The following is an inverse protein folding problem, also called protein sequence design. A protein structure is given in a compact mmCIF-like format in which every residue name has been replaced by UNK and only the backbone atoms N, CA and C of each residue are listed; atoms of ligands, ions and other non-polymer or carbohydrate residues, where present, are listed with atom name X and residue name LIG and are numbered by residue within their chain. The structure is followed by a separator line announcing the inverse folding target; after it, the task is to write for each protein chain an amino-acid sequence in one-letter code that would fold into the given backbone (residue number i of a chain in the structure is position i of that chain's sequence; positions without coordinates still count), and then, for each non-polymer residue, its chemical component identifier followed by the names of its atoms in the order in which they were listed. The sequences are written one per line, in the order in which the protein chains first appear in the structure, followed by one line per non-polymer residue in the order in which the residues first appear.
data_IF_824347725703
#
_entry.id   IF_824347725703
#
_cell.length_a   1.000
_cell.length_b   1.000
_cell.length_c   1.000
_cell.angle_alpha   90.00
_cell.angle_beta   90.00
_cell.angle_gamma   90.00
#
_symmetry.space_group_name_H-M   'P 1'
#
loop_
_entity.id
_entity.type
_entity.pdbx_description
1 polymer ?
#
# COMPACT_ATOMS: atom_id res chain seq x y z
N UNK A 1 -0.13 -14.38 -14.13
CA UNK A 1 -0.49 -13.89 -12.36
C UNK A 1 0.59 -13.28 -12.33
N UNK A 2 0.48 -12.02 -11.54
CA UNK A 2 1.04 -11.21 -11.11
C UNK A 2 1.39 -11.55 -9.47
N UNK A 3 2.71 -11.28 -9.05
CA UNK A 3 2.20 -11.09 -7.74
C UNK A 3 1.69 -9.98 -6.82
N UNK A 4 1.05 -10.16 -5.87
CA UNK A 4 0.81 -9.46 -4.64
C UNK A 4 1.28 -7.96 -4.73
N UNK A 5 0.62 -6.76 -4.43
CA UNK A 5 1.59 -5.91 -4.40
C UNK A 5 0.94 -5.38 -3.42
N UNK A 6 1.53 -5.59 -2.19
CA UNK A 6 0.79 -4.76 -0.66
C UNK A 6 1.79 -4.02 -0.01
N UNK A 7 1.83 -3.30 1.26
CA UNK A 7 2.62 -2.33 1.83
C UNK A 7 2.37 -3.01 3.42
N UNK A 8 3.91 -2.52 4.00
CA UNK A 8 3.47 -3.21 5.85
C UNK A 8 3.55 -2.00 6.22
N UNK A 9 3.89 -1.96 7.61
CA UNK A 9 3.75 -0.64 8.98
C UNK A 9 5.03 -0.10 8.57
N UNK A 10 5.98 -0.84 7.93
CA UNK A 10 7.33 0.06 7.59
C UNK A 10 7.51 0.32 6.45
N UNK A 11 6.77 0.55 5.44
CA UNK A 11 6.41 0.81 4.17
C UNK A 11 6.38 2.54 4.46
N UNK A 12 7.27 3.45 4.00
CA UNK A 12 7.33 4.80 3.84
C UNK A 12 5.97 4.83 3.07
N UNK A 13 5.09 5.72 3.17
CA UNK A 13 4.15 6.73 2.20
C UNK A 13 4.27 6.66 0.53
N UNK A 14 5.23 7.75 1.02
CA UNK A 14 6.00 7.97 -0.18
C UNK A 14 6.05 6.02 -1.60
N UNK A 15 6.44 5.34 -1.09
CA UNK A 15 7.03 4.50 -1.38
C UNK A 15 5.62 3.49 -2.01
N UNK A 16 4.45 3.43 -0.84
CA UNK A 16 3.47 3.09 -1.00
C UNK A 16 2.66 3.55 -2.11
N UNK A 17 2.62 4.91 -2.59
CA UNK A 17 1.92 6.10 -3.41
C UNK A 17 3.02 5.28 -4.41
N UNK A 18 4.29 5.29 -4.50
CA UNK A 18 5.08 4.86 -5.96
C UNK A 18 4.39 3.24 -6.17
N UNK A 19 4.18 2.69 -5.29
CA UNK A 19 3.58 1.15 -6.01
C UNK A 19 2.14 0.97 -6.20
N UNK A 20 1.74 1.39 -5.65
CA UNK A 20 0.01 2.55 -6.29
C UNK A 20 0.24 2.81 -7.89
N UNK A 21 0.78 4.02 -8.36
CA UNK A 21 1.07 4.85 -9.52
C UNK A 21 1.99 3.37 -10.15
N UNK A 22 2.75 2.77 -10.08
CA UNK A 22 3.08 1.69 -11.27
C UNK A 22 2.13 0.48 -11.51
N UNK A 23 1.40 0.43 -10.30
CA UNK A 23 0.35 -0.90 -10.32
C UNK A 23 -0.71 -0.54 -11.18
N UNK A 24 -1.06 0.62 -11.33
CA UNK A 24 -2.50 1.38 -11.29
C UNK A 24 -3.50 1.04 -10.45
N UNK A 25 -2.95 0.80 -9.01
CA UNK A 25 -3.86 0.99 -8.03
C UNK A 25 -4.31 1.97 -7.35
N UNK A 26 -5.50 2.16 -6.78
CA UNK A 26 -5.58 3.16 -5.85
C UNK A 26 -5.77 2.54 -3.89
N UNK A 27 -5.18 1.65 -3.95
CA UNK A 27 -5.59 1.11 -2.50
C UNK A 27 -4.78 -0.20 -2.62
N UNK A 28 -3.62 -0.50 -1.44
CA UNK A 28 -2.51 -1.98 -0.73
C UNK A 28 -3.52 -2.21 0.44
N UNK A 29 -3.45 -3.23 0.20
CA UNK A 29 -3.45 -4.38 1.67
C UNK A 29 -2.27 -3.86 2.21
N UNK A 30 -2.54 -3.50 3.90
CA UNK A 30 -1.08 -3.79 4.92
C UNK A 30 -0.98 -4.74 4.97
N UNK A 31 0.01 -5.87 5.37
CA UNK A 31 0.52 -7.02 5.57
C UNK A 31 1.50 -7.20 6.97
N UNK A 32 1.04 -7.82 7.90
CA UNK A 32 2.02 -7.84 8.72
C UNK A 32 3.41 -8.52 8.55
N UNK A 33 4.51 -9.35 9.30
CA UNK A 33 5.75 -9.96 8.90
C UNK A 33 5.51 -11.41 8.59
N UNK A 34 4.32 -12.03 8.55
CA UNK A 34 4.21 -13.59 8.17
C UNK A 34 2.60 -13.36 6.80
N UNK A 35 3.54 -12.01 6.12
CA UNK A 35 1.88 -12.02 5.23
C UNK A 35 0.72 -11.62 5.03
N UNK A 36 0.34 -11.71 7.07
CA UNK A 36 -1.28 -11.67 7.01
C UNK A 36 -1.88 -10.29 6.61
N UNK A 37 -3.33 -9.79 5.75
CA UNK A 37 -3.67 -8.30 6.14
C UNK A 37 -4.02 -8.34 6.94
N UNK A 38 -4.04 -6.92 7.67
CA UNK A 38 -4.52 -6.48 9.18
C UNK A 38 -4.58 -5.01 8.72
N UNK A 39 -4.99 -4.62 7.24
CA UNK A 39 -5.45 -3.57 6.88
C UNK A 39 -5.47 -2.90 5.55
N UNK A 40 -5.85 -2.10 5.49
CA UNK A 40 -6.11 -0.93 3.88
C UNK A 40 -5.04 0.07 3.94
N UNK A 41 -4.38 0.63 2.86
CA UNK A 41 -4.03 1.78 2.88
C UNK A 41 -4.62 2.66 1.23
N UNK A 42 -5.05 3.53 1.43
CA UNK A 42 -5.89 4.50 0.50
C UNK A 42 -5.24 5.29 -0.15
N UNK A 43 -5.20 5.71 -1.27
CA UNK A 43 -4.60 6.21 -2.31
C UNK A 43 -4.80 8.03 -1.40
N UNK A 44 -6.31 7.95 -1.53
CA UNK A 44 -7.35 8.95 -0.99
C UNK A 44 -7.21 9.83 0.55
N UNK A 45 -6.96 8.92 1.27
CA UNK A 45 -6.40 9.10 2.72
C UNK A 45 -5.64 10.01 2.86
N UNK A 46 -4.11 9.52 1.82
CA UNK A 46 -2.66 10.54 1.96
C UNK A 46 -2.77 11.92 1.53
N UNK A 47 -4.14 11.99 1.07
CA UNK A 47 -4.44 13.63 0.15
C UNK A 47 -4.56 14.34 1.82
N UNK A 48 -5.12 13.83 2.84
CA UNK A 48 -4.92 14.38 4.35
C UNK A 48 -3.65 14.89 5.09
N UNK A 49 -2.25 14.72 4.27
CA UNK A 49 -0.76 14.72 4.58
C UNK A 49 -0.40 15.69 4.40
N UNK A 50 -1.06 15.86 2.92
CA UNK A 50 -0.20 17.24 2.16
C UNK A 50 -0.92 18.56 2.06
#
# INVERSE_FOLDING_TARGET
MHPPVYATKDTKLKKALEKMVSGHLNELPVVDEHGKVIGDLNAFELLKFV
#
